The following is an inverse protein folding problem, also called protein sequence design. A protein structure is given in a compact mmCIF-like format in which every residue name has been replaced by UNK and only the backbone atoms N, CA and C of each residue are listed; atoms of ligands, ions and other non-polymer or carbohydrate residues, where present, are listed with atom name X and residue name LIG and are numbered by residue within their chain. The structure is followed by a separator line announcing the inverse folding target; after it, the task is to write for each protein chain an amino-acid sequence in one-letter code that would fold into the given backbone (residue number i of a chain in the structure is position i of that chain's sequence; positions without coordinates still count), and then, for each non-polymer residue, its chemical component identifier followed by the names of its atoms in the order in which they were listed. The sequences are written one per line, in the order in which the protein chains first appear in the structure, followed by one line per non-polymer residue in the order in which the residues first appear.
data_IF_028354759124
#
_entry.id   IF_028354759124
#
_cell.length_a   1.000
_cell.length_b   1.000
_cell.length_c   1.000
_cell.angle_alpha   90.00
_cell.angle_beta   90.00
_cell.angle_gamma   90.00
#
_symmetry.space_group_name_H-M   'P 1'
#
loop_
_entity.id
_entity.type
_entity.pdbx_description
1 polymer ?
#
# COMPACT_ATOMS: atom_id res chain seq x y z
N UNK A 1 24.21 12.89 -8.75
CA UNK A 1 23.82 11.04 -8.18
C UNK A 1 23.32 11.17 -7.32
N UNK A 2 21.76 11.22 -7.47
CA UNK A 2 20.90 10.98 -6.62
C UNK A 2 21.09 9.20 -6.02
N UNK A 3 21.34 8.91 -4.67
CA UNK A 3 21.80 8.09 -4.02
C UNK A 3 20.44 7.12 -3.79
N UNK A 4 19.82 6.53 -4.29
CA UNK A 4 18.66 6.15 -3.88
C UNK A 4 18.31 5.54 -2.80
N UNK A 5 18.03 5.40 -1.37
CA UNK A 5 16.78 5.55 -0.42
C UNK A 5 16.82 4.04 -0.38
N UNK A 6 17.70 3.00 0.62
CA UNK A 6 17.06 1.57 0.69
C UNK A 6 16.26 1.39 1.42
N UNK A 7 15.32 0.87 1.48
CA UNK A 7 14.21 1.01 2.81
C UNK A 7 14.10 -0.66 2.82
N UNK A 8 14.89 -1.14 3.67
CA UNK A 8 14.46 -2.69 4.48
C UNK A 8 13.06 -2.56 5.05
N UNK A 9 12.04 -3.32 4.57
CA UNK A 9 11.23 -4.62 5.00
C UNK A 9 11.34 -5.25 5.96
N UNK A 10 10.62 -4.76 7.24
CA UNK A 10 11.18 -5.95 8.20
C UNK A 10 10.16 -6.80 8.03
N UNK A 11 10.24 -7.89 7.40
CA UNK A 11 8.85 -9.37 7.33
C UNK A 11 8.95 -9.74 8.90
N UNK A 12 7.84 -10.31 9.18
CA UNK A 12 7.69 -11.51 10.00
C UNK A 12 8.74 -12.19 9.40
N UNK A 13 9.44 -13.17 10.00
CA UNK A 13 10.68 -13.95 10.11
C UNK A 13 10.08 -15.52 9.88
N UNK A 14 9.15 -15.62 10.02
CA UNK A 14 8.39 -16.91 9.56
C UNK A 14 7.51 -16.97 8.30
N UNK A 15 7.40 -15.76 8.04
CA UNK A 15 6.79 -15.56 6.25
C UNK A 15 7.97 -15.76 5.57
N UNK A 16 8.46 -16.47 4.43
CA UNK A 16 9.14 -16.14 3.06
C UNK A 16 7.94 -15.76 1.98
N UNK A 17 8.88 -14.97 1.13
CA UNK A 17 8.20 -14.63 -0.06
C UNK A 17 9.13 -14.71 -1.52
N UNK A 18 9.05 -15.75 -2.05
CA UNK A 18 9.47 -16.01 -3.13
C UNK A 18 8.67 -15.84 -4.95
N UNK A 19 9.18 -14.82 -5.44
CA UNK A 19 8.40 -14.96 -6.45
C UNK A 19 9.49 -14.92 -7.72
N UNK A 20 9.02 -16.21 -8.38
CA UNK A 20 8.73 -16.97 -9.34
C UNK A 20 8.64 -16.32 -11.06
N UNK A 21 8.18 -15.06 -10.27
CA UNK A 21 7.35 -14.49 -11.90
C UNK A 21 6.09 -15.13 -12.26
N UNK A 22 5.25 -14.94 -11.34
CA UNK A 22 3.42 -15.71 -10.98
C UNK A 22 2.83 -14.60 -10.63
N UNK A 23 1.47 -14.47 -10.59
CA UNK A 23 0.49 -13.50 -10.51
C UNK A 23 0.28 -13.70 -8.76
N UNK A 24 0.65 -12.52 -8.07
CA UNK A 24 0.48 -12.36 -6.38
C UNK A 24 -0.80 -12.48 -6.30
N UNK A 25 -1.34 -13.36 -6.40
CA UNK A 25 -3.46 -13.19 -6.21
C UNK A 25 -4.12 -13.72 -5.38
N UNK A 26 -3.41 -14.21 -4.23
CA UNK A 26 -3.41 -14.37 -3.10
C UNK A 26 -3.38 -13.66 -1.99
N UNK A 27 -4.09 -13.78 -0.75
CA UNK A 27 -4.46 -13.24 0.64
C UNK A 27 -3.18 -12.63 0.92
N UNK A 28 -1.87 -13.90 0.97
CA UNK A 28 -1.05 -13.35 1.16
C UNK A 28 -0.30 -12.53 0.57
N UNK A 29 -0.50 -12.31 -1.03
CA UNK A 29 0.01 -11.35 -2.08
C UNK A 29 -0.37 -9.99 -1.36
N UNK A 30 -1.63 -9.71 -0.88
CA UNK A 30 -2.17 -8.55 -0.58
C UNK A 30 -1.38 -7.89 0.98
N UNK A 31 -1.63 -8.72 1.67
CA UNK A 31 -0.24 -8.45 2.86
C UNK A 31 1.11 -8.26 2.76
N UNK A 32 1.28 -8.68 1.34
CA UNK A 32 2.79 -8.08 1.15
C UNK A 32 2.94 -6.61 0.60
N UNK A 33 1.76 -6.24 -0.54
CA UNK A 33 1.31 -5.13 -0.89
C UNK A 33 1.31 -4.26 0.12
N UNK A 34 0.42 -4.55 1.39
CA UNK A 34 -0.17 -3.53 2.25
C UNK A 34 1.20 -3.24 3.37
N UNK A 35 1.92 -4.43 3.35
CA UNK A 35 3.22 -4.26 3.93
C UNK A 35 4.31 -2.88 3.24
N UNK A 36 4.49 -3.50 2.04
CA UNK A 36 5.08 -2.39 1.19
C UNK A 36 4.51 -0.95 1.15
N UNK A 37 3.38 -0.95 1.02
CA UNK A 37 2.94 0.72 1.04
C UNK A 37 2.86 1.29 2.17
N UNK A 38 2.82 0.62 3.51
CA UNK A 38 3.49 1.25 4.65
C UNK A 38 4.41 1.55 4.76
N UNK A 39 5.33 0.75 4.63
CA UNK A 39 7.02 0.93 4.74
C UNK A 39 7.54 2.49 4.16
N UNK A 40 6.99 2.67 2.83
CA UNK A 40 7.17 3.43 2.34
C UNK A 40 6.64 4.79 2.38
N UNK A 41 5.74 5.05 3.29
CA UNK A 41 4.94 6.12 3.94
C UNK A 41 3.61 6.56 3.17
N UNK A 42 2.97 5.56 2.35
CA UNK A 42 2.29 5.61 1.27
C UNK A 42 1.41 6.38 1.96
N UNK A 43 0.55 6.19 2.79
CA UNK A 43 -0.91 6.17 3.41
C UNK A 43 -0.77 8.10 3.21
N UNK A 44 0.67 8.63 4.37
CA UNK A 44 1.12 10.02 3.98
C UNK A 44 0.97 11.15 2.99
N UNK A 45 1.44 9.87 1.63
CA UNK A 45 1.50 10.59 0.45
C UNK A 45 0.30 10.71 0.21
N UNK A 46 -0.69 9.69 0.46
CA UNK A 46 -2.07 9.58 -0.50
C UNK A 46 -2.59 10.64 0.52
N UNK A 47 -2.71 10.83 1.40
CA UNK A 47 -3.58 12.09 2.62
C UNK A 47 -2.97 13.76 1.69
N UNK A 48 -1.90 13.64 1.28
CA UNK A 48 -0.88 14.82 0.67
C UNK A 48 -1.09 15.59 -1.29
N UNK A 49 -1.69 14.07 -1.44
CA UNK A 49 -1.39 14.28 -2.96
C UNK A 49 -3.28 13.62 -3.87
N UNK A 50 -3.95 12.85 -3.08
CA UNK A 50 -5.30 12.32 -3.16
C UNK A 50 -6.19 13.37 -2.80
N UNK A 51 -6.79 13.76 -3.52
CA UNK A 51 -7.89 14.96 -3.13
C UNK A 51 -9.39 13.88 -4.09
N UNK A 52 -10.37 13.59 -3.22
CA UNK A 52 -11.41 13.36 -4.34
C UNK A 52 -12.61 14.35 -4.14
N UNK A 53 -12.84 14.99 -5.17
CA UNK A 53 -14.35 16.06 -5.35
C UNK A 53 -15.60 15.17 -5.02
N UNK A 54 -15.81 14.76 -3.53
CA UNK A 54 -17.01 14.17 -2.96
C UNK A 54 -18.37 15.07 -2.38
N UNK A 55 -19.14 15.05 -3.39
CA UNK A 55 -20.08 15.74 -2.95
C UNK A 55 -21.63 14.83 -2.06
N UNK A 56 -20.81 14.11 -2.09
CA UNK A 56 -21.82 12.58 -1.26
C UNK A 56 -22.23 13.40 0.36
N UNK A 57 -23.08 13.44 1.02
CA UNK A 57 -23.58 14.04 2.19
C UNK A 57 -23.08 13.40 3.74
N UNK A 58 -23.32 11.75 2.87
CA UNK A 58 -23.01 10.72 4.05
C UNK A 58 -23.26 9.52 3.37
N UNK A 59 -22.27 7.90 4.02
CA UNK A 59 -21.09 7.85 4.70
C UNK A 59 -19.97 8.77 4.25
N UNK A 60 -19.23 9.63 5.04
CA UNK A 60 -18.09 9.89 3.98
C UNK A 60 -16.72 8.81 4.51
N UNK A 61 -15.87 8.30 3.70
CA UNK A 61 -14.69 7.81 3.85
C UNK A 61 -13.46 8.26 3.10
N UNK A 62 -12.58 8.02 4.00
CA UNK A 62 -11.38 8.76 3.78
C UNK A 62 -10.56 7.92 2.49
N UNK A 63 -9.87 8.73 1.61
CA UNK A 63 -9.60 8.48 0.71
C UNK A 63 -8.63 7.27 0.07
N UNK A 64 -7.65 7.09 1.13
CA UNK A 64 -6.98 5.77 1.16
C UNK A 64 -8.26 4.42 1.02
N UNK A 65 -9.13 4.75 2.23
CA UNK A 65 -10.38 3.36 2.26
C UNK A 65 -10.87 3.03 0.99
N UNK A 66 -11.10 4.58 -0.40
CA UNK A 66 -12.00 4.16 -1.23
C UNK A 66 -11.15 3.84 -2.22
N UNK A 67 -9.43 4.17 -1.94
CA UNK A 67 -8.61 3.25 -3.20
C UNK A 67 -8.25 1.95 -2.88
N UNK A 68 -8.17 1.82 -1.30
CA UNK A 68 -8.20 -0.13 -0.91
C UNK A 68 -8.85 -0.71 -1.58
N UNK A 69 -10.46 -0.46 -1.73
CA UNK A 69 -11.68 -0.92 -1.73
C UNK A 69 -11.72 -1.81 -3.33
N UNK A 70 -10.70 -1.86 -4.23
CA UNK A 70 -10.17 -2.24 -5.66
C UNK A 70 -9.68 -3.90 -5.43
#
# INVERSE_FOLDING_TARGET
MATLHENTLNFNKKMTVTNTGGNLSTDAGLVLVKEFLHSIGFEQLMEKELHFQDSRLSPTHSNETILEQL
#
